data_IF_835653400174
#
_entry.id   IF_835653400174
#
_cell.length_a   1.000
_cell.length_b   1.000
_cell.length_c   1.000
_cell.angle_alpha   90.00
_cell.angle_beta   90.00
_cell.angle_gamma   90.00
#
_symmetry.space_group_name_H-M   'P 1'
#
loop_
_entity.id
_entity.type
_entity.pdbx_description
1 polymer ?
#
# COMPACT_ATOMS: atom_id res chain seq x y z
N UNK A 1 66.73 26.31 -6.93
CA UNK A 1 65.25 26.70 -7.27
C UNK A 1 65.10 25.45 -7.59
N UNK A 2 65.62 24.13 -8.55
CA UNK A 2 64.71 22.92 -8.07
C UNK A 2 64.53 22.50 -6.51
N UNK A 3 65.61 22.02 -5.91
CA UNK A 3 65.37 21.95 -4.32
C UNK A 3 64.26 22.76 -3.51
N UNK A 4 64.29 23.67 -3.84
CA UNK A 4 63.23 24.72 -3.47
C UNK A 4 61.80 24.23 -3.51
N UNK A 5 61.59 23.81 -5.19
CA UNK A 5 60.57 23.45 -5.72
C UNK A 5 60.02 22.34 -4.72
N UNK A 6 60.97 21.08 -4.57
CA UNK A 6 61.00 20.04 -4.14
C UNK A 6 60.07 20.11 -2.77
N UNK A 7 61.28 20.94 -1.83
CA UNK A 7 60.72 21.16 -0.74
C UNK A 7 59.29 22.25 -0.42
N UNK A 8 58.70 22.55 -0.94
CA UNK A 8 57.51 23.44 -1.55
C UNK A 8 56.63 22.13 -1.42
N UNK A 9 56.94 21.44 -2.57
CA UNK A 9 56.16 20.47 -2.87
C UNK A 9 55.43 19.24 -1.74
N UNK A 10 56.84 18.84 -0.82
CA UNK A 10 56.68 18.21 0.16
C UNK A 10 55.82 18.43 1.11
N UNK A 11 55.68 20.33 1.44
CA UNK A 11 55.19 20.65 2.21
C UNK A 11 53.80 20.97 1.91
N UNK A 12 53.40 20.76 0.57
CA UNK A 12 51.66 20.96 0.81
C UNK A 12 51.38 19.79 0.74
N UNK A 13 52.13 18.77 0.55
CA UNK A 13 51.48 17.24 0.83
C UNK A 13 51.29 16.77 2.30
N UNK A 14 52.34 17.50 2.95
CA UNK A 14 51.90 17.51 4.49
C UNK A 14 50.83 18.23 4.76
N UNK A 15 50.51 19.56 4.71
CA UNK A 15 49.53 19.46 4.88
C UNK A 15 48.19 19.30 4.26
N UNK A 16 47.77 18.30 3.48
CA UNK A 16 47.17 17.68 2.48
C UNK A 16 46.73 17.12 3.52
N UNK A 17 48.16 15.91 4.02
CA UNK A 17 47.48 14.67 4.77
C UNK A 17 47.17 15.20 6.32
N UNK A 18 47.75 16.23 7.18
CA UNK A 18 47.00 16.94 8.08
C UNK A 18 45.78 17.38 8.43
N UNK A 19 45.81 18.36 7.13
CA UNK A 19 44.36 18.63 7.62
C UNK A 19 43.13 18.36 6.54
N UNK A 20 43.51 16.90 6.72
CA UNK A 20 42.34 15.57 5.41
C UNK A 20 41.13 15.73 5.96
N UNK A 21 40.91 15.90 7.33
CA UNK A 21 39.64 15.68 8.07
C UNK A 21 38.73 17.20 8.49
N UNK A 22 39.71 18.46 8.01
CA UNK A 22 39.45 19.68 8.15
C UNK A 22 38.06 19.97 7.28
N UNK A 23 37.29 20.78 6.96
CA UNK A 23 36.59 21.68 5.71
C UNK A 23 37.01 22.17 5.00
N UNK A 24 37.20 21.73 3.41
CA UNK A 24 37.34 22.57 2.39
C UNK A 24 38.47 23.87 1.98
N UNK A 25 37.61 24.79 2.85
CA UNK A 25 38.17 26.32 3.37
C UNK A 25 39.16 26.31 3.74
N UNK A 26 39.15 25.40 4.86
CA UNK A 26 39.97 25.66 6.23
C UNK A 26 41.62 24.92 5.14
N UNK A 27 41.29 23.33 4.68
CA UNK A 27 42.64 23.40 3.83
C UNK A 27 43.05 24.42 2.59
N UNK A 28 42.30 24.82 1.71
CA UNK A 28 42.92 25.69 0.93
C UNK A 28 43.37 26.35 1.33
N UNK A 29 42.75 27.34 2.51
CA UNK A 29 43.95 28.56 3.30
C UNK A 29 44.56 28.62 3.53
N UNK A 30 45.08 27.15 3.90
CA UNK A 30 46.53 26.70 4.30
C UNK A 30 47.70 26.37 3.42
N UNK A 31 47.27 25.86 1.95
CA UNK A 31 47.81 25.61 1.11
C UNK A 31 48.57 27.18 0.39
N UNK A 32 47.41 28.01 0.07
CA UNK A 32 47.08 29.23 -0.22
C UNK A 32 48.64 30.10 0.29
N UNK A 33 48.91 30.05 1.74
CA UNK A 33 49.68 30.20 2.41
C UNK A 33 51.07 29.97 2.23
N UNK A 34 51.07 28.53 2.29
CA UNK A 34 52.71 28.06 2.32
C UNK A 34 53.15 28.14 0.75
N UNK A 35 52.16 28.48 0.13
CA UNK A 35 52.14 28.85 -1.94
C UNK A 35 53.23 30.29 -1.47
N UNK A 36 52.06 31.10 -1.28
CA UNK A 36 52.87 32.52 -0.65
C UNK A 36 54.08 32.67 -0.16
N UNK A 37 54.19 32.12 1.28
CA UNK A 37 55.50 32.19 1.60
C UNK A 37 56.62 31.71 0.83
N UNK A 38 56.54 30.65 0.01
CA UNK A 38 57.80 30.06 -0.99
C UNK A 38 57.63 31.04 -2.32
N UNK A 39 56.41 31.43 -2.34
CA UNK A 39 56.64 32.68 -3.82
C UNK A 39 57.28 34.49 -3.33
N UNK A 40 57.42 34.45 -1.65
CA UNK A 40 58.39 35.65 -1.31
C UNK A 40 60.07 35.10 -1.02
N UNK A 41 60.45 33.69 -1.48
CA UNK A 41 61.66 33.83 -1.55
C UNK A 41 61.96 33.75 -3.26
N UNK A 42 61.25 33.54 -3.94
CA UNK A 42 61.47 33.80 -5.87
C UNK A 42 61.58 35.10 -6.25
N UNK A 43 62.47 35.19 -7.21
CA UNK A 43 62.38 36.91 -7.62
C UNK A 43 61.11 36.99 -8.96
N UNK A 44 60.74 38.15 -8.46
CA UNK A 44 59.22 38.02 -9.44
C UNK A 44 59.03 37.44 -10.67
N UNK A 45 60.01 37.87 -11.45
CA UNK A 45 60.12 37.49 -12.92
C UNK A 45 60.43 35.88 -13.15
N UNK A 46 60.69 35.19 -11.96
CA UNK A 46 61.48 33.82 -11.98
C UNK A 46 59.32 32.93 -11.37
N UNK A 47 59.06 33.63 -10.73
CA UNK A 47 57.57 33.27 -10.11
C UNK A 47 56.74 32.22 -11.03
N UNK A 48 56.67 32.54 -12.70
CA UNK A 48 55.30 31.75 -13.13
C UNK A 48 56.42 30.40 -13.45
N UNK A 49 57.38 30.44 -13.77
CA UNK A 49 58.20 29.67 -13.98
C UNK A 49 58.27 29.13 -12.78
N UNK A 50 58.35 29.09 -11.45
CA UNK A 50 58.19 28.22 -10.26
C UNK A 50 57.01 27.03 -10.04
N UNK A 51 55.77 28.62 -10.22
CA UNK A 51 54.53 27.98 -10.11
C UNK A 51 54.43 26.59 -10.80
N UNK A 52 54.74 26.69 -12.36
CA UNK A 52 54.84 25.64 -13.69
C UNK A 52 55.76 24.74 -12.93
N UNK A 53 56.67 24.69 -12.86
CA UNK A 53 57.20 23.23 -12.12
C UNK A 53 56.59 22.79 -10.81
N UNK A 54 56.56 23.60 -9.93
CA UNK A 54 55.77 23.08 -8.76
C UNK A 54 54.74 22.46 -8.96
N UNK A 55 53.55 22.59 -9.98
CA UNK A 55 52.23 22.38 -10.72
C UNK A 55 52.72 20.54 -11.62
N UNK A 56 54.49 20.93 -11.60
CA UNK A 56 54.43 19.09 -12.36
C UNK A 56 54.94 18.32 -11.09
N UNK A 57 55.52 18.65 -10.36
CA UNK A 57 55.96 17.93 -8.78
C UNK A 57 54.70 18.17 -8.08
N UNK A 58 54.17 18.72 -7.56
CA UNK A 58 52.75 18.62 -6.90
C UNK A 58 51.46 17.84 -7.95
N UNK A 59 51.14 16.64 -7.11
CA UNK A 59 50.19 15.51 -7.94
C UNK A 59 48.80 16.01 -8.19
N UNK A 60 48.59 16.47 -9.21
CA UNK A 60 46.49 17.50 -9.22
C UNK A 60 46.07 15.84 -9.30
N UNK A 61 45.23 15.48 -7.97
CA UNK A 61 45.12 14.20 -7.41
C UNK A 61 44.06 13.42 -8.24
N UNK A 62 45.11 12.34 -8.18
CA UNK A 62 44.83 11.09 -8.34
C UNK A 62 45.00 10.54 -7.09
N UNK A 63 44.24 11.17 -6.20
CA UNK A 63 44.39 10.35 -4.49
C UNK A 63 43.94 8.79 -4.93
N UNK A 64 44.59 7.86 -5.65
CA UNK A 64 44.52 6.24 -5.37
C UNK A 64 46.03 5.62 -5.58
N UNK A 65 46.31 5.90 -4.07
CA UNK A 65 47.36 4.72 -3.72
C UNK A 65 48.38 4.42 -5.08
N UNK A 66 49.72 5.05 -4.74
CA UNK A 66 51.16 4.41 -4.80
C UNK A 66 52.05 4.28 -3.55
N UNK A 67 52.05 3.72 -2.91
CA UNK A 67 52.80 2.14 -2.89
C UNK A 67 54.07 2.66 -2.31
N UNK A 68 54.50 2.33 -1.20
CA UNK A 68 55.53 2.50 -0.91
C UNK A 68 56.10 0.98 -1.59
N UNK A 69 57.37 0.78 -2.12
CA UNK A 69 57.38 -0.54 -3.33
C UNK A 69 58.85 -0.37 -2.59
N UNK A 70 58.77 -1.70 -1.55
CA UNK A 70 59.65 -3.03 -1.68
C UNK A 70 59.59 -3.99 -2.05
N UNK A 71 60.74 -4.21 -3.14
CA UNK A 71 61.01 -4.93 -3.57
C UNK A 71 60.23 -6.39 -3.39
N UNK A 72 59.43 -6.89 -4.31
CA UNK A 72 58.77 -7.84 -3.99
C UNK A 72 57.93 -8.76 -5.42
N UNK A 73 58.43 -9.93 -5.70
CA UNK A 73 57.67 -9.87 -7.30
C UNK A 73 56.27 -10.70 -7.01
N UNK A 74 55.57 -10.05 -7.90
CA UNK A 74 54.23 -10.82 -7.86
C UNK A 74 53.58 -10.18 -9.21
N UNK A 75 52.71 -10.74 -9.58
CA UNK A 75 52.18 -10.75 -11.07
C UNK A 75 51.39 -9.19 -11.69
N UNK A 76 51.49 -8.90 -13.20
CA UNK A 76 51.05 -8.04 -13.43
C UNK A 76 49.18 -7.85 -12.88
N UNK A 77 49.17 -6.29 -12.62
CA UNK A 77 47.87 -5.77 -11.93
C UNK A 77 46.54 -5.83 -13.22
N UNK A 78 45.38 -6.32 -13.61
CA UNK A 78 44.44 -5.75 -14.24
C UNK A 78 44.11 -4.58 -14.69
N UNK A 79 44.42 -4.56 -15.56
CA UNK A 79 44.12 -3.16 -16.75
C UNK A 79 42.62 -3.03 -16.11
N UNK A 80 42.52 -1.66 -15.74
CA UNK A 80 40.84 -2.08 -15.50
C UNK A 80 40.70 -0.82 -16.75
N UNK A 81 39.85 -1.52 -17.26
CA UNK A 81 39.08 -1.29 -18.64
C UNK A 81 38.33 -0.16 -18.79
N UNK A 82 38.82 1.19 -19.16
CA UNK A 82 38.03 2.18 -18.94
C UNK A 82 36.39 2.39 -19.47
N UNK A 83 36.65 1.04 -20.77
CA UNK A 83 35.02 0.37 -21.12
C UNK A 83 34.04 -0.51 -20.60
N UNK A 84 34.90 -1.18 -18.79
CA UNK A 84 34.08 -1.92 -18.11
C UNK A 84 33.01 -0.35 -17.18
N UNK A 85 34.06 0.37 -16.78
CA UNK A 85 33.17 1.69 -15.87
C UNK A 85 32.17 2.20 -16.78
N UNK A 86 31.94 2.05 -18.05
CA UNK A 86 30.74 2.44 -18.63
C UNK A 86 29.97 1.44 -19.40
N UNK A 87 29.80 0.17 -18.84
CA UNK A 87 29.54 -1.26 -18.74
C UNK A 87 28.49 -0.88 -17.45
N UNK A 88 27.11 -0.87 -18.20
CA UNK A 88 25.47 -0.91 -16.90
C UNK A 88 25.86 -2.46 -16.46
N UNK A 89 25.98 -3.03 -16.65
CA UNK A 89 25.98 -4.25 -15.98
C UNK A 89 26.92 -4.63 -15.16
N UNK A 90 28.50 -4.12 -15.22
CA UNK A 90 29.45 -3.70 -14.46
C UNK A 90 28.79 -3.11 -13.22
N UNK A 91 28.93 -1.74 -13.62
CA UNK A 91 28.36 -0.77 -12.21
C UNK A 91 27.09 -1.74 -11.39
N UNK A 92 26.01 -1.85 -12.23
CA UNK A 92 25.20 -2.53 -11.25
C UNK A 92 25.67 -4.02 -10.10
N UNK A 93 26.19 -4.61 -11.04
CA UNK A 93 27.04 -5.41 -9.99
C UNK A 93 28.32 -5.36 -9.27
N UNK A 94 28.88 -4.00 -9.21
CA UNK A 94 29.83 -3.63 -8.64
C UNK A 94 28.85 -2.88 -7.07
N UNK A 95 27.78 -2.52 -7.76
CA UNK A 95 27.24 -1.65 -6.57
C UNK A 95 26.35 -3.00 -6.25
N UNK A 96 25.70 -3.83 -6.42
CA UNK A 96 25.13 -5.25 -5.60
C UNK A 96 26.54 -5.99 -4.97
N UNK A 97 27.62 -5.86 -5.00
CA UNK A 97 28.65 -6.20 -4.46
C UNK A 97 29.00 -5.33 -2.85
N UNK A 98 28.67 -4.22 -2.94
CA UNK A 98 28.88 -3.25 -2.33
C UNK A 98 27.39 -3.52 -1.22
N UNK A 99 26.79 -3.28 -2.00
CA UNK A 99 25.05 -3.12 -0.91
C UNK A 99 24.65 -3.12 0.46
N UNK A 100 25.44 -4.90 1.37
CA UNK A 100 25.41 -5.52 1.97
C UNK A 100 26.48 -4.32 3.14
N UNK A 101 27.55 -3.36 2.94
CA UNK A 101 27.70 -3.20 3.57
C UNK A 101 27.36 -1.81 3.48
N UNK A 102 26.53 -0.93 2.55
CA UNK A 102 26.31 0.64 2.93
C UNK A 102 25.44 0.70 3.92
N UNK A 103 25.05 1.69 4.48
CA UNK A 103 24.65 2.30 5.65
C UNK A 103 23.12 2.86 5.37
N UNK A 104 22.33 2.82 5.98
CA UNK A 104 20.75 3.56 5.34
C UNK A 104 20.66 4.57 4.61
N UNK A 105 21.62 5.83 5.11
CA UNK A 105 21.58 7.05 4.51
C UNK A 105 22.26 7.05 2.98
N UNK A 106 23.01 5.93 2.95
CA UNK A 106 23.99 5.60 1.51
C UNK A 106 22.58 4.95 0.67
N UNK A 107 21.98 4.12 0.87
CA UNK A 107 20.30 3.24 0.43
C UNK A 107 19.86 4.48 0.28
N UNK A 108 19.15 5.41 1.01
CA UNK A 108 18.43 6.39 0.19
C UNK A 108 18.98 7.42 -0.14
N UNK A 109 20.24 7.68 -0.75
CA UNK A 109 21.13 8.71 -0.99
C UNK A 109 21.14 7.75 -2.84
N UNK A 110 21.12 5.96 -2.46
CA UNK A 110 20.75 5.59 -4.38
C UNK A 110 19.89 6.02 -4.54
N UNK A 111 18.98 5.29 -3.64
CA UNK A 111 17.62 5.65 -4.31
C UNK A 111 16.66 6.69 -4.71
N UNK A 112 16.89 7.64 -4.31
CA UNK A 112 16.74 8.73 -4.42
C UNK A 112 17.44 9.60 -5.93
N UNK A 113 18.75 9.17 -5.68
CA UNK A 113 19.63 9.59 -7.03
C UNK A 113 18.89 8.60 -8.40
N UNK A 114 18.72 7.71 -8.18
CA UNK A 114 17.96 6.34 -9.39
C UNK A 114 16.56 6.63 -9.71
N UNK A 115 16.01 7.57 -8.52
CA UNK A 115 14.36 8.57 -8.71
C UNK A 115 14.72 9.64 -9.76
N UNK A 116 15.59 10.63 -9.36
CA UNK A 116 16.09 11.79 -9.98
C UNK A 116 16.18 11.29 -11.52
N UNK A 117 17.16 10.44 -11.63
CA UNK A 117 18.02 9.80 -12.77
C UNK A 117 16.61 8.78 -13.79
N UNK A 118 15.32 8.58 -13.66
CA UNK A 118 14.36 8.17 -13.78
C UNK A 118 14.34 6.37 -14.07
N UNK A 119 15.65 5.81 -13.42
CA UNK A 119 15.79 4.50 -13.08
C UNK A 119 14.74 3.67 -12.09
N UNK A 120 13.76 3.94 -12.26
CA UNK A 120 12.38 3.54 -11.57
C UNK A 120 12.00 2.01 -11.99
N UNK A 121 12.22 1.09 -10.78
CA UNK A 121 10.86 -0.08 -11.61
C UNK A 121 9.90 0.21 -12.46
N UNK A 122 9.82 0.24 -13.68
CA UNK A 122 8.95 0.38 -14.59
C UNK A 122 7.88 -0.31 -13.87
N UNK A 123 6.87 -0.63 -12.78
CA UNK A 123 5.73 -0.62 -12.48
C UNK A 123 4.91 0.13 -13.81
N UNK A 124 3.72 -0.35 -14.26
CA UNK A 124 3.18 -0.12 -15.68
C UNK A 124 2.72 1.56 -15.58
N UNK A 125 3.49 2.05 -16.30
CA UNK A 125 3.46 3.71 -15.70
C UNK A 125 1.86 4.34 -16.23
N UNK A 126 1.37 3.73 -17.40
CA UNK A 126 0.07 4.03 -17.44
C UNK A 126 -0.67 3.43 -16.81
N UNK A 127 -0.82 2.48 -15.78
CA UNK A 127 -1.46 2.25 -14.86
C UNK A 127 -1.70 3.42 -13.77
N UNK A 128 -0.21 3.81 -13.41
CA UNK A 128 -0.42 4.44 -12.01
C UNK A 128 -1.29 6.15 -12.26
N UNK A 129 -0.91 6.82 -13.21
CA UNK A 129 -1.38 7.98 -14.04
C UNK A 129 -2.92 8.06 -13.32
N UNK A 130 -3.29 6.86 -14.33
CA UNK A 130 -5.28 6.81 -13.98
C UNK A 130 -5.56 6.44 -12.48
N UNK A 131 -4.48 5.58 -12.08
CA UNK A 131 -5.02 5.11 -10.41
C UNK A 131 -4.89 6.25 -9.24
N UNK A 132 -3.82 7.33 -9.44
CA UNK A 132 -3.81 8.86 -8.81
C UNK A 132 -4.89 9.15 -9.25
N UNK A 133 -5.21 9.74 -10.68
CA UNK A 133 -6.27 9.93 -10.64
C UNK A 133 -7.65 9.84 -10.36
N UNK A 134 -7.48 8.72 -10.66
CA UNK A 134 -9.09 7.58 -9.79
C UNK A 134 -9.47 7.79 -7.99
N UNK A 135 -8.21 7.44 -7.63
CA UNK A 135 -8.36 7.74 -5.90
C UNK A 135 -8.22 9.28 -5.43
N UNK A 136 -7.58 9.86 -6.30
CA UNK A 136 -8.02 12.02 -6.34
C UNK A 136 -9.36 12.23 -6.29
N UNK A 137 -10.21 11.44 -7.39
CA UNK A 137 -11.46 11.98 -7.55
C UNK A 137 -12.23 11.07 -6.42
N UNK A 138 -11.94 10.33 -6.02
CA UNK A 138 -12.66 9.34 -5.16
C UNK A 138 -12.70 9.69 -3.58
N UNK A 139 -11.18 10.47 -3.14
CA UNK A 139 -11.22 11.03 -1.88
C UNK A 139 -11.49 12.49 -2.07
N UNK A 140 -11.81 13.25 -3.16
CA UNK A 140 -11.92 14.68 -3.57
C UNK A 140 -10.89 15.46 -2.55
N UNK A 141 -9.83 14.92 -3.22
CA UNK A 141 -8.29 15.70 -3.06
C UNK A 141 -7.83 16.16 -3.90
N UNK A 142 -7.59 17.62 -4.00
CA UNK A 142 -6.92 18.53 -5.40
C UNK A 142 -6.19 18.38 -5.89
N UNK A 143 -6.12 18.49 -7.35
CA UNK A 143 -5.08 17.78 -8.47
C UNK A 143 -3.81 18.15 -8.04
N UNK A 144 -3.22 18.91 -7.52
CA UNK A 144 -2.11 19.45 -7.17
C UNK A 144 -0.94 18.35 -6.01
N UNK A 145 -2.45 17.74 -5.11
CA UNK A 145 -1.57 17.15 -4.31
C UNK A 145 -0.84 15.91 -4.27
N UNK A 146 0.12 14.81 -4.00
CA UNK A 146 0.78 14.06 -4.75
C UNK A 146 0.30 13.23 -3.57
N UNK A 147 -0.31 11.57 -3.79
CA UNK A 147 -0.99 11.12 -2.74
C UNK A 147 0.64 9.89 -2.41
N UNK A 148 1.04 10.04 -1.81
CA UNK A 148 2.24 9.21 -1.09
C UNK A 148 1.78 7.76 -0.91
N UNK A 149 2.51 6.91 -1.82
CA UNK A 149 2.17 5.30 -1.74
C UNK A 149 2.66 4.70 -0.59
N UNK A 150 3.36 5.59 0.67
CA UNK A 150 3.72 5.15 1.98
C UNK A 150 2.26 5.02 2.82
N UNK A 151 1.24 6.04 2.89
CA UNK A 151 0.19 5.88 3.36
C UNK A 151 -0.70 5.50 2.32
N UNK A 152 -1.07 5.43 1.13
CA UNK A 152 -1.76 4.47 0.91
C UNK A 152 -1.79 2.79 1.60
N UNK A 153 -0.58 2.83 1.48
CA UNK A 153 -0.66 1.13 2.01
C UNK A 153 -0.68 1.30 3.93
N UNK A 154 -0.42 2.04 4.22
CA UNK A 154 -0.86 2.00 5.83
C UNK A 154 -2.50 2.26 6.00
N UNK A 155 -2.88 3.25 5.26
CA UNK A 155 -4.44 3.45 4.86
C UNK A 155 -5.23 1.82 4.82
N UNK A 156 -4.82 1.32 3.33
CA UNK A 156 -5.27 -0.66 2.71
C UNK A 156 -4.91 -1.18 3.82
N UNK A 157 -3.93 -0.95 4.84
CA UNK A 157 -3.59 -2.26 5.87
C UNK A 157 -5.30 -2.08 6.59
N UNK A 158 -5.42 -0.52 7.07
CA UNK A 158 -6.21 -0.38 8.18
C UNK A 158 -7.64 -0.99 7.59
N UNK A 159 -7.86 -0.62 6.30
CA UNK A 159 -9.24 -0.92 5.50
C UNK A 159 -9.30 -2.26 5.08
N UNK A 160 -8.77 -3.38 5.45
CA UNK A 160 -7.97 -4.79 4.72
C UNK A 160 -8.14 -4.98 6.80
N UNK A 161 -7.81 -4.73 7.27
CA UNK A 161 -8.38 -5.69 8.56
C UNK A 161 -9.76 -5.39 9.00
N UNK A 162 -10.30 -4.24 8.52
CA UNK A 162 -11.81 -3.31 8.69
C UNK A 162 -12.57 -4.78 7.95
N UNK A 163 -12.15 -5.20 6.72
CA UNK A 163 -12.67 -6.02 6.10
C UNK A 163 -13.08 -7.46 6.27
N UNK A 164 -11.55 -7.72 7.10
CA UNK A 164 -11.48 -9.30 6.88
C UNK A 164 -12.03 -9.26 8.75
N UNK A 165 -12.30 -8.62 9.48
CA UNK A 165 -13.06 -8.84 11.06
C UNK A 165 -14.70 -8.71 10.24
N UNK A 166 -15.12 -7.86 9.48
CA UNK A 166 -16.66 -7.59 9.33
C UNK A 166 -16.97 -8.88 8.54
N UNK A 167 -16.54 -9.51 7.52
CA UNK A 167 -16.56 -10.54 6.45
C UNK A 167 -17.53 -11.85 6.97
N UNK A 168 -16.22 -12.55 8.25
CA UNK A 168 -16.84 -13.94 9.02
C UNK A 168 -18.23 -13.31 9.93
N UNK A 169 -18.23 -11.74 10.36
CA UNK A 169 -19.24 -11.48 11.39
C UNK A 169 -20.49 -11.86 10.21
N UNK A 170 -20.72 -11.08 9.44
CA UNK A 170 -21.73 -10.83 8.27
C UNK A 170 -22.05 -12.19 7.74
N UNK A 171 -21.08 -12.95 7.73
CA UNK A 171 -21.58 -14.38 6.87
C UNK A 171 -22.48 -15.12 8.18
N UNK A 172 -21.36 -15.30 8.92
CA UNK A 172 -22.14 -16.16 10.22
C UNK A 172 -23.48 -15.74 10.72
N UNK A 173 -23.46 -14.39 10.54
CA UNK A 173 -25.04 -14.06 11.00
C UNK A 173 -25.54 -14.29 10.28
N UNK A 174 -25.26 -14.15 8.41
CA UNK A 174 -26.74 -14.46 7.56
C UNK A 174 -26.80 -15.98 7.50
N UNK A 175 -25.94 -16.73 7.75
CA UNK A 175 -25.84 -18.29 8.25
C UNK A 175 -26.99 -18.81 9.12
N UNK A 176 -26.86 -18.15 10.17
CA UNK A 176 -27.69 -18.17 11.29
C UNK A 176 -29.15 -17.97 10.98
N UNK A 177 -29.36 -16.78 10.23
CA UNK A 177 -30.70 -16.15 10.01
C UNK A 177 -31.24 -16.84 8.57
N UNK A 178 -31.00 -17.38 7.75
CA UNK A 178 -30.91 -18.59 6.96
C UNK A 178 -30.25 -19.63 6.16
N UNK A 179 -29.20 -20.67 7.16
CA UNK A 179 -28.95 -21.43 7.05
C UNK A 179 -29.25 -22.40 5.52
N UNK A 180 -30.45 -22.22 5.06
CA UNK A 180 -30.74 -22.95 3.41
C UNK A 180 -30.39 -21.83 2.22
N UNK A 181 -30.09 -20.51 2.49
CA UNK A 181 -29.88 -19.21 1.42
C UNK A 181 -28.95 -19.85 0.62
N UNK A 182 -29.43 -19.63 -0.80
CA UNK A 182 -28.37 -19.68 -1.83
C UNK A 182 -27.41 -18.86 -1.72
N UNK A 183 -27.77 -17.57 -1.19
CA UNK A 183 -26.84 -16.17 -0.81
C UNK A 183 -25.47 -16.88 -0.11
N UNK A 184 -24.13 -17.49 -0.76
CA UNK A 184 -23.20 -17.93 0.21
C UNK A 184 -22.13 -16.89 -0.67
N UNK A 185 -21.26 -16.75 0.35
CA UNK A 185 -19.19 -16.39 0.09
C UNK A 185 -18.76 -17.32 -1.00
N UNK A 186 -18.31 -16.48 -1.65
CA UNK A 186 -17.38 -17.35 -3.28
C UNK A 186 -15.89 -17.83 -2.87
N UNK A 187 -15.54 -17.97 -1.93
CA UNK A 187 -14.25 -18.83 -1.41
C UNK A 187 -13.73 -17.68 -0.32
N UNK A 188 -12.52 -18.40 0.29
CA UNK A 188 -12.02 -16.99 1.45
C UNK A 188 -11.72 -15.90 0.93
N UNK A 189 -12.05 -14.72 1.23
CA UNK A 189 -11.92 -13.42 0.97
C UNK A 189 -10.06 -13.14 1.13
N UNK A 190 -10.02 -13.20 2.51
CA UNK A 190 -8.24 -13.67 2.55
C UNK A 190 -7.29 -14.45 1.78
N UNK A 191 -7.27 -15.55 1.37
CA UNK A 191 -6.86 -15.64 0.27
C UNK A 191 -6.71 -15.99 -0.92
N UNK A 192 -7.53 -15.25 -1.53
CA UNK A 192 -7.43 -14.51 -2.54
C UNK A 192 -7.17 -12.94 -2.83
N UNK A 193 -7.29 -12.39 -1.85
CA UNK A 193 -6.65 -10.95 -1.63
C UNK A 193 -5.42 -10.99 -1.60
N UNK A 194 -4.80 -12.05 -1.16
CA UNK A 194 -3.15 -12.91 -0.88
C UNK A 194 -2.71 -13.24 -2.13
N UNK A 195 -3.31 -14.02 -2.64
CA UNK A 195 -2.77 -14.06 -4.19
C UNK A 195 -2.77 -13.26 -4.99
N UNK A 196 -3.68 -12.32 -5.11
CA UNK A 196 -3.73 -11.17 -6.06
C UNK A 196 -2.46 -10.77 -5.80
N UNK A 197 -1.86 -10.34 -4.59
CA UNK A 197 -0.69 -9.53 -3.79
C UNK A 197 0.55 -10.10 -4.13
N UNK A 198 0.42 -11.48 -4.01
CA UNK A 198 1.78 -12.57 -4.22
C UNK A 198 2.00 -12.19 -6.31
N UNK A 199 0.92 -11.37 -7.00
CA UNK A 199 1.40 -11.61 -8.56
C UNK A 199 0.87 -13.33 -8.95
N UNK A 200 0.66 -14.17 -8.03
CA UNK A 200 0.12 -15.27 -8.60
C UNK A 200 -1.06 -15.25 -9.68
N UNK A 201 -1.10 -15.66 -10.68
CA UNK A 201 -1.80 -15.16 -12.12
C UNK A 201 -3.19 -15.83 -11.74
N UNK A 202 -3.16 -16.81 -11.03
CA UNK A 202 -4.61 -17.53 -10.86
C UNK A 202 -5.78 -16.55 -10.83
N UNK A 203 -5.86 -15.62 -10.06
CA UNK A 203 -7.00 -14.69 -8.84
C UNK A 203 -6.68 -12.94 -9.67
N UNK A 204 -7.95 -12.25 -11.02
CA UNK A 204 -7.69 -11.68 -11.01
C UNK A 204 -8.77 -10.18 -9.67
N UNK A 205 -8.08 -9.11 -10.43
CA UNK A 205 -8.73 -7.77 -9.68
C UNK A 205 -10.53 -7.91 -9.55
N UNK A 206 -10.68 -8.65 -10.95
CA UNK A 206 -12.13 -8.25 -10.89
C UNK A 206 -13.15 -9.43 -10.01
N UNK A 207 -12.15 -10.38 -9.63
CA UNK A 207 -13.01 -11.09 -8.84
C UNK A 207 -13.00 -10.85 -7.30
N UNK A 208 -11.69 -9.92 -6.91
CA UNK A 208 -11.66 -9.59 -5.76
C UNK A 208 -12.93 -8.52 -5.28
N UNK A 209 -12.98 -7.81 -6.32
CA UNK A 209 -14.18 -6.92 -6.48
C UNK A 209 -15.99 -7.37 -6.42
N UNK A 210 -15.78 -8.42 -7.56
CA UNK A 210 -17.10 -9.11 -7.20
C UNK A 210 -17.28 -9.28 -6.12
N UNK A 211 -16.24 -10.08 -5.00
CA UNK A 211 -16.54 -10.48 -3.90
C UNK A 211 -16.66 -9.76 -2.83
N UNK A 212 -15.85 -8.27 -3.10
CA UNK A 212 -16.19 -7.15 -1.88
C UNK A 212 -17.81 -6.64 -2.37
N UNK A 213 -17.96 -6.71 -3.26
CA UNK A 213 -19.40 -6.17 -4.05
C UNK A 213 -20.56 -6.86 -3.22
N UNK A 214 -20.25 -8.67 -3.30
CA UNK A 214 -21.27 -9.52 -2.98
C UNK A 214 -20.98 -9.54 -1.61
N UNK A 215 -20.01 -9.01 -0.84
CA UNK A 215 -20.14 -8.84 0.89
C UNK A 215 -21.21 -7.40 1.14
N UNK A 216 -20.67 -6.12 0.51
CA UNK A 216 -21.19 -4.63 0.43
C UNK A 216 -22.66 -5.16 0.14
N UNK A 217 -23.37 -5.62 -0.67
CA UNK A 217 -24.60 -6.07 -0.97
C UNK A 217 -25.63 -6.61 0.31
N UNK A 218 -24.63 -7.74 0.67
CA UNK A 218 -25.42 -8.04 2.01
C UNK A 218 -25.51 -7.49 2.85
N UNK A 219 -24.33 -7.09 3.20
CA UNK A 219 -24.26 -5.77 4.75
C UNK A 219 -25.54 -4.90 4.27
N UNK A 220 -25.59 -3.92 3.20
CA UNK A 220 -27.06 -3.15 2.83
C UNK A 220 -28.48 -3.77 2.99
N UNK A 221 -28.35 -4.83 2.67
CA UNK A 221 -29.76 -5.47 2.49
C UNK A 221 -30.04 -6.08 3.87
N UNK A 222 -29.09 -6.33 4.74
CA UNK A 222 -29.31 -7.27 6.19
C UNK A 222 -29.26 -5.99 6.91
N UNK A 223 -28.99 -4.84 7.09
CA UNK A 223 -29.19 -3.35 7.47
C UNK A 223 -30.68 -2.37 6.82
N UNK A 224 -30.70 -3.07 5.61
CA UNK A 224 -32.15 -2.24 4.98
C UNK A 224 -33.69 -3.22 6.03
N UNK A 225 -32.66 -4.54 5.72
CA UNK A 225 -34.28 -5.10 5.77
C UNK A 225 -34.50 -5.35 7.77
N UNK A 226 -33.75 -4.48 8.15
CA UNK A 226 -34.16 -4.14 10.29
C UNK A 226 -34.92 -3.14 9.79
N UNK A 227 -34.85 -2.67 9.17
CA UNK A 227 -35.86 -0.94 9.43
C UNK A 227 -37.34 -1.40 8.87
N UNK A 228 -36.87 -2.42 7.97
CA UNK A 228 -38.89 -3.00 7.27
C UNK A 228 -39.28 -3.99 7.50
N UNK A 229 -38.57 -5.01 8.37
CA UNK A 229 -38.86 -6.43 9.26
C UNK A 229 -40.13 -6.14 10.16
N UNK A 230 -40.43 -4.81 10.87
CA UNK A 230 -41.43 -4.13 11.46
C UNK A 230 -42.54 -3.92 10.92
N UNK A 231 -42.25 -3.20 9.95
CA UNK A 231 -43.59 -3.23 9.48
C UNK A 231 -44.35 -3.93 8.60
N UNK A 232 -43.52 -5.05 8.25
CA UNK A 232 -43.91 -6.27 7.55
C UNK A 232 -44.50 -6.91 8.36
N UNK A 233 -43.98 -7.42 9.61
CA UNK A 233 -44.70 -8.08 10.28
C UNK A 233 -45.77 -7.25 11.02
N UNK A 234 -46.18 -6.36 11.06
CA UNK A 234 -47.27 -5.46 11.69
C UNK A 234 -48.17 -5.72 10.87
N UNK A 235 -47.77 -5.52 9.55
CA UNK A 235 -48.64 -5.59 7.98
C UNK A 235 -49.60 -6.81 8.09
N UNK A 236 -48.59 -7.93 7.95
CA UNK A 236 -48.86 -9.61 8.58
C UNK A 236 -50.02 -10.18 9.72
N UNK A 237 -49.32 -9.38 10.55
CA UNK A 237 -49.99 -9.72 11.79
C UNK A 237 -51.85 -8.72 12.02
N UNK A 238 -51.72 -7.84 11.43
CA UNK A 238 -52.75 -6.96 11.98
C UNK A 238 -53.95 -7.72 10.65
N UNK A 239 -53.51 -8.14 9.50
CA UNK A 239 -53.77 -8.89 8.31
C UNK A 239 -54.86 -10.27 9.04
N UNK A 240 -54.19 -11.28 9.49
CA UNK A 240 -54.42 -12.31 10.09
C UNK A 240 -55.23 -12.16 11.26
N UNK A 241 -55.25 -11.26 12.21
CA UNK A 241 -56.19 -11.18 13.07
C UNK A 241 -57.22 -9.86 12.89
N UNK A 242 -57.31 -9.51 11.56
CA UNK A 242 -58.32 -8.17 11.33
C UNK A 242 -59.92 -9.39 11.04
N UNK A 243 -60.71 -8.44 11.45
CA UNK A 243 -61.93 -8.60 12.13
C UNK A 243 -62.50 -9.28 10.56
N UNK A 244 -61.88 -8.67 9.24
CA UNK A 244 -62.71 -9.03 7.91
C UNK A 244 -62.05 -10.34 7.57
N UNK A 245 -60.69 -10.60 7.78
CA UNK A 245 -60.20 -12.08 7.23
C UNK A 245 -60.55 -12.72 8.25
N UNK A 246 -61.09 -12.86 9.55
CA UNK A 246 -61.46 -13.91 10.25
C UNK A 246 -62.54 -13.97 10.14
N UNK A 247 -64.05 -13.26 9.69
CA UNK A 247 -65.23 -13.68 9.03
C UNK A 247 -65.13 -14.26 7.93
N UNK A 248 -64.13 -13.97 7.14
CA UNK A 248 -64.00 -14.64 5.58
C UNK A 248 -63.53 -16.20 5.78
N UNK A 249 -62.99 -15.94 6.67
CA UNK A 249 -62.25 -17.82 6.73
C UNK A 249 -63.53 -18.44 7.39
N UNK A 250 -64.49 -18.00 8.82
CA UNK A 250 -65.48 -18.37 9.88
C UNK A 250 -66.72 -18.75 8.33
N UNK A 251 -66.82 -17.57 7.16
CA UNK A 251 -67.79 -18.07 6.02
C UNK A 251 -67.35 -19.50 5.32
N UNK A 252 -65.91 -19.36 5.05
CA UNK A 252 -65.60 -20.68 4.22
C UNK A 252 -65.73 -22.44 4.78
N UNK A 253 -65.85 -22.06 6.25
CA UNK A 253 -65.48 -23.30 7.29
C UNK A 253 -67.50 -23.84 6.84
N UNK A 254 -67.19 -25.17 6.31
CA UNK A 254 -68.31 -25.83 6.67
C UNK A 254 -68.94 -25.78 8.01
N UNK A 255 -70.29 -25.33 8.28
CA UNK A 255 -70.90 -26.55 9.28
C UNK A 255 -71.72 -24.83 10.64
N UNK A 256 -72.27 -25.77 11.24
CA UNK A 256 -73.06 -25.47 13.02
C UNK A 256 -73.76 -24.23 12.16
N UNK A 257 -74.94 -24.37 12.39
CA UNK A 257 -75.80 -23.67 11.96
C UNK A 257 -77.09 -23.48 13.12
N UNK A 258 -76.36 -24.03 14.25
CA UNK A 258 -77.01 -24.05 16.10
C UNK A 258 -76.06 -22.73 16.74
N UNK A 259 -75.28 -22.08 16.11
CA UNK A 259 -74.02 -20.97 16.72
C UNK A 259 -74.23 -20.06 15.88
N UNK A 260 -74.25 -18.71 17.31
CA UNK A 260 -74.33 -17.24 16.12
C UNK A 260 -72.82 -17.14 15.49
N UNK A 261 -72.99 -16.24 14.67
CA UNK A 261 -71.60 -16.00 13.71
C UNK A 261 -70.50 -15.44 14.83
N UNK A 262 -71.34 -14.32 15.55
CA UNK A 262 -69.93 -13.70 16.38
C UNK A 262 -69.05 -14.99 17.18
N UNK A 263 -69.79 -15.81 17.88
CA UNK A 263 -69.16 -17.00 18.76
C UNK A 263 -67.99 -17.62 17.33
N UNK A 264 -68.58 -18.10 16.59
CA UNK A 264 -68.16 -19.03 15.43
C UNK A 264 -66.34 -17.69 15.17
N UNK A 265 -66.71 -16.42 15.08
CA UNK A 265 -65.70 -15.72 15.19
C UNK A 265 -64.99 -15.73 16.07
N UNK A 266 -65.06 -15.46 17.38
CA UNK A 266 -64.32 -15.71 18.48
C UNK A 266 -63.73 -16.92 18.69
N UNK A 267 -64.18 -18.38 18.37
CA UNK A 267 -63.19 -19.22 18.27
C UNK A 267 -62.65 -19.41 17.11
N UNK A 268 -62.80 -18.79 16.10
CA UNK A 268 -61.70 -18.56 15.06
C UNK A 268 -60.02 -17.69 16.08
N UNK A 269 -60.88 -16.57 15.78
CA UNK A 269 -60.15 -16.16 16.92
C UNK A 269 -58.94 -16.63 17.73
N UNK A 270 -59.50 -17.22 18.65
CA UNK A 270 -58.57 -17.88 19.55
C UNK A 270 -57.96 -19.48 18.94
N UNK A 271 -57.64 -19.78 17.72
CA UNK A 271 -57.35 -21.06 17.11
C UNK A 271 -56.86 -19.98 16.65
N UNK A 272 -56.30 -18.99 15.90
CA UNK A 272 -55.04 -18.61 15.53
C UNK A 272 -54.13 -17.69 16.31
N UNK A 273 -54.62 -17.46 17.82
CA UNK A 273 -54.16 -17.00 18.79
C UNK A 273 -53.59 -18.11 19.51
N UNK A 274 -53.81 -19.05 19.46
CA UNK A 274 -53.28 -20.26 20.11
C UNK A 274 -51.68 -20.10 19.55
N UNK A 275 -51.50 -20.37 18.19
CA UNK A 275 -50.53 -20.65 17.61
C UNK A 275 -49.27 -18.74 17.49
N UNK A 276 -49.78 -17.93 18.53
CA UNK A 276 -49.35 -16.88 18.90
C UNK A 276 -48.31 -17.36 20.29
N UNK A 277 -47.12 -17.25 19.98
CA UNK A 277 -46.09 -17.46 21.17
C UNK A 277 -44.74 -16.33 20.99
N UNK A 278 -43.89 -16.34 21.27
CA UNK A 278 -42.93 -15.51 21.47
C UNK A 278 -41.92 -15.93 20.37
N UNK A 279 -41.85 -17.63 20.00
CA UNK A 279 -40.90 -18.65 19.28
C UNK A 279 -41.60 -18.12 17.59
N UNK A 280 -43.08 -18.14 17.54
CA UNK A 280 -43.86 -17.96 16.56
C UNK A 280 -43.21 -16.52 15.79
N UNK A 281 -43.31 -15.57 16.44
CA UNK A 281 -43.59 -13.92 16.54
C UNK A 281 -42.18 -13.61 16.20
N UNK A 282 -40.83 -14.29 17.20
CA UNK A 282 -39.51 -14.46 16.13
C UNK A 282 -38.72 -15.14 14.74
N UNK A 283 -39.94 -16.09 14.71
CA UNK A 283 -39.81 -16.81 13.25
C UNK A 283 -40.28 -15.79 11.99
N UNK A 284 -41.45 -15.28 12.56
CA UNK A 284 -41.82 -14.17 12.07
C UNK A 284 -41.65 -12.90 11.17
N UNK A 285 -40.48 -12.72 12.26
CA UNK A 285 -40.01 -11.52 12.04
C UNK A 285 -38.49 -11.69 11.33
N UNK A 286 -38.16 -13.14 11.39
CA UNK A 286 -36.53 -13.60 11.20
C UNK A 286 -36.79 -13.77 9.25
N UNK A 287 -38.33 -14.62 9.08
CA UNK A 287 -39.00 -14.88 8.21
C UNK A 287 -38.80 -13.71 7.22
N UNK A 288 -39.31 -12.50 7.49
CA UNK A 288 -39.72 -11.50 7.01
C UNK A 288 -38.40 -10.43 6.66
N UNK A 289 -37.18 -11.00 7.30
CA UNK A 289 -35.52 -10.26 7.20
C UNK A 289 -35.34 -10.94 5.85
N UNK A 290 -34.83 -12.41 6.15
CA UNK A 290 -34.90 -13.63 5.37
C UNK A 290 -35.40 -13.08 4.11
N UNK A 291 -36.49 -13.20 3.58
CA UNK A 291 -37.30 -12.91 2.46
C UNK A 291 -37.43 -11.58 2.21
N UNK A 292 -36.58 -10.40 2.71
CA UNK A 292 -36.61 -9.25 2.38
C UNK A 292 -34.93 -9.01 1.93
N UNK A 293 -34.29 -9.36 2.39
CA UNK A 293 -32.70 -9.88 2.10
C UNK A 293 -32.64 -10.65 0.64
N UNK A 294 -32.74 -11.87 0.69
CA UNK A 294 -32.69 -12.85 -0.46
C UNK A 294 -33.49 -11.92 -1.95
N UNK A 295 -34.74 -11.04 -1.51
CA UNK A 295 -35.48 -10.16 -2.72
C UNK A 295 -34.47 -9.21 -3.04
N UNK A 296 -33.43 -8.29 -2.54
CA UNK A 296 -32.79 -7.46 -2.68
C UNK A 296 -31.25 -8.42 -3.65
N UNK A 297 -31.15 -8.94 -2.81
CA UNK A 297 -29.66 -9.71 -3.42
C UNK A 297 -29.79 -10.70 -4.44
N UNK A 298 -31.39 -10.78 -4.64
CA UNK A 298 -31.39 -11.36 -6.36
C UNK A 298 -31.84 -10.24 -7.36
N UNK A 299 -32.74 -9.46 -6.48
CA UNK A 299 -33.12 -8.20 -7.10
C UNK A 299 -32.09 -7.10 -8.28
N UNK A 300 -31.01 -6.95 -7.56
CA UNK A 300 -29.48 -6.26 -7.61
C UNK A 300 -28.51 -6.88 -9.00
N UNK A 301 -29.43 -8.18 -9.68
CA UNK A 301 -28.14 -9.02 -10.14
C UNK A 301 -28.69 -8.61 -11.74
N UNK A 302 -30.18 -7.74 -11.75
CA UNK A 302 -30.51 -7.30 -12.79
C UNK A 302 -30.73 -5.90 -14.05
#
# INVERSE_FOLDING_TARGET
MESHILETANRLRLIQVDFADDGEQTRTAYLCEEIEKALKSVLPDERNEFLGRLLEKFPVGSFISQAISTETTVKSPPTVDESELKNVEFLVRSILEIAPTLSDNQKDFIDKSLQEAGLRPKARQDNSIELDQKLKQKFKVGDECRISAENIAELSAILIDFVLKLEPLVWNTWRQLSPRSAVRPQGALTKKIGQFLSSDAEVSVKQVDDDLKVLQRLIAAMTSAVSRAGGQFAKRHIARFSPLEIEALVRMEPGSVFVSHDVKCWKKYKELAETLNEDSIEMEIRKAIVDYVESLTKGMGQ
#
